data_IF_338402642182
#
_entry.id   IF_338402642182
#
_cell.length_a   1.000
_cell.length_b   1.000
_cell.length_c   1.000
_cell.angle_alpha   90.00
_cell.angle_beta   90.00
_cell.angle_gamma   90.00
#
_symmetry.space_group_name_H-M   'P 1'
#
loop_
_entity.id
_entity.type
_entity.pdbx_description
1 polymer ?
#
# COMPACT_ATOMS: atom_id res chain seq x y z
N UNK A 1 -40.91 17.46 -25.99
CA UNK A 1 -40.64 16.79 -24.39
C UNK A 1 -39.34 15.97 -25.09
N UNK A 2 -38.11 16.63 -24.40
CA UNK A 2 -37.45 15.41 -23.57
C UNK A 2 -36.68 14.50 -24.71
N UNK A 3 -35.97 14.94 -25.49
CA UNK A 3 -34.89 14.25 -25.98
C UNK A 3 -33.22 14.37 -24.93
N UNK A 4 -33.04 15.18 -24.17
CA UNK A 4 -32.05 15.83 -23.95
C UNK A 4 -31.54 14.70 -22.30
N UNK A 5 -32.08 13.56 -21.90
CA UNK A 5 -31.67 12.97 -21.14
C UNK A 5 -30.39 12.07 -21.24
N UNK A 6 -30.29 11.50 -22.55
CA UNK A 6 -29.33 10.37 -22.76
C UNK A 6 -28.28 10.64 -23.57
N UNK A 7 -27.78 11.61 -22.74
CA UNK A 7 -25.85 12.02 -23.06
C UNK A 7 -25.22 11.99 -21.64
N UNK A 8 -26.32 11.89 -20.48
CA UNK A 8 -25.52 12.26 -19.23
C UNK A 8 -25.01 10.58 -18.02
N UNK A 9 -24.64 9.46 -19.03
CA UNK A 9 -24.58 8.01 -18.19
C UNK A 9 -23.17 7.81 -18.64
N UNK A 10 -22.57 7.93 -18.99
CA UNK A 10 -21.07 8.18 -19.77
C UNK A 10 -20.14 8.44 -18.77
N UNK A 11 -20.09 9.30 -17.93
CA UNK A 11 -19.51 9.50 -17.14
C UNK A 11 -19.48 9.38 -15.36
N UNK A 12 -19.78 7.83 -15.23
CA UNK A 12 -19.68 7.49 -14.16
C UNK A 12 -18.33 5.86 -14.10
N UNK A 13 -17.60 5.37 -14.96
CA UNK A 13 -16.91 4.79 -14.62
C UNK A 13 -15.28 4.53 -15.00
N UNK A 14 -14.68 6.43 -14.60
CA UNK A 14 -13.15 6.36 -14.87
C UNK A 14 -12.55 5.11 -14.06
N UNK A 15 -11.89 4.26 -14.06
CA UNK A 15 -10.96 3.15 -13.48
C UNK A 15 -10.90 3.93 -12.14
N UNK A 16 -11.08 3.53 -11.06
CA UNK A 16 -10.89 3.70 -9.93
C UNK A 16 -9.31 3.06 -9.98
N UNK A 17 -8.49 4.03 -10.17
CA UNK A 17 -7.21 3.39 -10.19
C UNK A 17 -6.88 3.07 -8.38
N UNK A 18 -7.46 1.77 -7.69
CA UNK A 18 -6.59 1.55 -6.60
C UNK A 18 -5.07 1.64 -7.28
N UNK A 19 -4.33 2.93 -6.76
CA UNK A 19 -2.91 2.77 -6.45
C UNK A 19 -2.15 1.82 -5.86
N UNK A 20 -1.98 0.43 -6.10
CA UNK A 20 -1.45 -0.20 -5.26
C UNK A 20 0.01 0.12 -4.40
N UNK A 21 -0.42 0.30 -2.72
CA UNK A 21 0.93 0.96 -1.99
C UNK A 21 1.84 -0.25 -1.73
N UNK A 22 2.82 0.14 -2.01
CA UNK A 22 4.35 -1.06 -2.06
C UNK A 22 4.65 -0.76 -0.11
N UNK A 23 4.88 -1.71 0.74
CA UNK A 23 5.60 -1.89 1.13
C UNK A 23 6.57 -2.68 1.48
N UNK A 24 7.42 -2.15 2.02
CA UNK A 24 9.30 -2.68 1.24
C UNK A 24 10.23 -2.54 2.90
N UNK A 25 10.45 -3.84 3.38
CA UNK A 25 11.11 -3.71 4.27
C UNK A 25 12.56 -3.49 3.64
N UNK A 26 13.08 -2.48 5.16
CA UNK A 26 14.62 -1.61 4.67
C UNK A 26 15.65 -2.52 5.78
N UNK A 27 16.21 -3.45 5.76
CA UNK A 27 16.70 -4.80 6.55
C UNK A 27 17.71 -3.49 7.38
N UNK A 28 18.57 -2.88 6.47
CA UNK A 28 19.72 -1.88 7.08
C UNK A 28 19.16 -0.62 7.72
N UNK A 29 18.37 -0.11 7.78
CA UNK A 29 18.29 1.01 8.12
C UNK A 29 16.61 0.46 9.54
N UNK A 30 16.61 -0.77 9.69
CA UNK A 30 15.39 -1.24 10.96
C UNK A 30 14.32 -0.58 10.44
N UNK A 31 13.63 -0.32 9.57
CA UNK A 31 12.32 0.23 9.15
C UNK A 31 11.75 -0.55 8.06
N UNK A 32 10.49 -0.07 7.29
CA UNK A 32 9.51 -0.25 6.36
C UNK A 32 9.18 1.14 5.79
N UNK A 33 9.09 1.26 4.23
CA UNK A 33 8.97 1.89 3.41
C UNK A 33 7.65 2.00 3.11
N UNK A 34 6.67 3.04 2.88
CA UNK A 34 5.49 2.82 2.30
C UNK A 34 5.95 3.72 0.96
N UNK A 35 5.53 2.98 -0.41
CA UNK A 35 5.60 3.89 -1.65
C UNK A 35 4.15 3.43 -2.26
N UNK A 36 4.63 4.80 -2.91
CA UNK A 36 3.35 4.81 -4.33
C UNK A 36 3.31 3.97 -5.01
N UNK A 37 2.83 3.10 -5.46
CA UNK A 37 3.14 1.91 -6.75
C UNK A 37 2.93 2.00 -7.89
N UNK A 38 2.48 3.69 -8.12
CA UNK A 38 2.42 4.02 -9.59
C UNK A 38 3.32 4.48 -9.71
N UNK A 39 3.80 5.71 -8.73
CA UNK A 39 4.77 6.61 -9.22
C UNK A 39 6.18 6.42 -8.15
N UNK A 40 6.24 5.41 -7.90
CA UNK A 40 7.58 4.91 -7.02
C UNK A 40 7.47 6.24 -5.90
N UNK A 41 6.85 6.95 -6.37
CA UNK A 41 7.50 8.18 -4.31
C UNK A 41 6.99 7.34 -3.07
N UNK A 42 8.20 7.72 -2.34
CA UNK A 42 8.37 6.81 -0.52
C UNK A 42 7.20 8.04 -0.52
N UNK A 43 6.20 7.59 0.38
CA UNK A 43 5.06 8.10 0.74
C UNK A 43 5.20 8.43 2.77
N UNK A 44 6.29 7.44 3.06
CA UNK A 44 6.49 7.43 4.72
C UNK A 44 7.37 6.12 5.10
N UNK A 45 8.41 6.51 6.00
CA UNK A 45 9.17 5.49 6.62
C UNK A 45 9.12 5.22 8.30
N UNK A 46 8.40 4.28 8.27
CA UNK A 46 7.94 3.76 9.77
C UNK A 46 9.50 3.09 10.31
N UNK A 47 9.65 3.26 11.33
CA UNK A 47 10.70 2.52 12.00
C UNK A 47 10.15 1.18 12.67
N UNK A 48 11.01 0.19 13.03
CA UNK A 48 10.89 -1.03 13.08
C UNK A 48 12.01 -1.58 14.32
N UNK A 49 11.71 -3.06 14.92
CA UNK A 49 13.14 -3.59 14.93
C UNK A 49 13.43 -4.22 13.95
N UNK A 50 15.26 -4.89 14.54
CA UNK A 50 16.15 -4.87 13.98
C UNK A 50 16.28 -6.05 12.71
N UNK A 51 16.67 -5.57 11.56
CA UNK A 51 16.52 -6.32 10.35
C UNK A 51 15.62 -7.26 10.10
N UNK A 52 14.34 -6.00 9.62
CA UNK A 52 13.16 -6.26 9.16
C UNK A 52 13.13 -7.25 7.66
N UNK A 53 12.75 -8.92 7.89
CA UNK A 53 12.81 -9.25 6.54
C UNK A 53 11.82 -10.45 5.86
N UNK A 54 10.58 -11.07 6.48
CA UNK A 54 9.45 -11.44 6.45
C UNK A 54 8.34 -10.43 6.60
N UNK A 55 7.78 -10.39 5.03
CA UNK A 55 6.23 -9.83 5.69
C UNK A 55 5.30 -10.27 4.53
N UNK A 56 4.58 -10.68 5.43
CA UNK A 56 2.45 -11.01 5.00
C UNK A 56 1.86 -9.77 5.67
N UNK A 57 0.87 -9.61 4.42
CA UNK A 57 -0.13 -9.41 5.08
C UNK A 57 -1.56 -10.52 5.65
N UNK A 58 -2.14 -10.11 6.51
CA UNK A 58 -3.42 -10.87 6.93
C UNK A 58 -4.25 -10.70 6.09
N UNK A 59 -5.12 -12.19 6.23
CA UNK A 59 -5.93 -12.82 4.70
C UNK A 59 -7.16 -11.27 4.09
N UNK A 60 -7.32 -10.21 5.03
CA UNK A 60 -8.34 -9.53 5.06
C UNK A 60 -7.50 -7.95 4.43
N UNK A 61 -6.11 -8.30 4.55
CA UNK A 61 -5.21 -7.00 4.43
C UNK A 61 -5.62 -5.73 5.58
N UNK A 62 -5.75 -6.10 6.38
CA UNK A 62 -6.10 -5.12 7.62
C UNK A 62 -4.69 -4.73 8.77
N UNK A 63 -4.03 -6.03 8.95
CA UNK A 63 -2.58 -6.01 8.91
C UNK A 63 -1.85 -6.40 8.20
N UNK A 64 -0.62 -6.09 8.51
CA UNK A 64 0.50 -6.11 8.11
C UNK A 64 1.63 -6.49 8.71
N UNK A 65 1.97 -8.10 8.83
CA UNK A 65 2.91 -8.33 10.49
C UNK A 65 4.53 -8.61 9.38
N UNK A 66 5.39 -8.12 9.86
CA UNK A 66 6.79 -8.04 9.81
C UNK A 66 7.66 -8.69 11.10
N UNK A 67 8.61 -9.52 10.44
CA UNK A 67 9.54 -10.52 10.85
C UNK A 67 10.71 -9.67 11.50
N UNK A 68 11.23 -8.97 12.58
CA UNK A 68 12.25 -8.75 12.83
C UNK A 68 13.31 -9.52 13.26
N UNK A 69 14.38 -9.69 12.23
CA UNK A 69 14.92 -11.44 12.64
C UNK A 69 15.66 -11.41 13.18
N UNK A 70 16.16 -10.09 14.50
CA UNK A 70 17.74 -10.10 14.74
C UNK A 70 17.27 -9.26 16.28
N UNK A 71 16.27 -9.13 16.49
CA UNK A 71 15.00 -8.81 17.76
C UNK A 71 14.05 -10.00 17.89
N UNK A 72 13.16 -9.52 19.35
CA UNK A 72 12.82 -10.60 19.46
C UNK A 72 11.39 -10.35 19.73
N UNK A 73 10.54 -9.52 18.50
CA UNK A 73 9.67 -8.54 18.12
C UNK A 73 9.32 -9.04 16.70
N UNK A 74 7.79 -9.00 16.31
CA UNK A 74 6.81 -9.31 15.53
C UNK A 74 6.18 -8.20 15.11
#
# INVERSE_FOLDING_TARGET
MNKLYLALFLIVCSPLIVADTLFITLEKDNALAVVDGVTGKLLKTVPLGQRPRGIAFSKDQSLLYVAASDDDTI
#
